data_IF_012997995691
#
_entry.id   IF_012997995691
#
_cell.length_a   1.000
_cell.length_b   1.000
_cell.length_c   1.000
_cell.angle_alpha   90.00
_cell.angle_beta   90.00
_cell.angle_gamma   90.00
#
_symmetry.space_group_name_H-M   'P 1'
#
loop_
_entity.id
_entity.type
_entity.pdbx_description
1 polymer ?
#
# COMPACT_ATOMS: atom_id res chain seq x y z
N UNK A 1 45.48 -20.22 54.01
CA UNK A 1 45.95 -21.18 52.90
C UNK A 1 44.59 -21.66 52.26
N UNK A 2 43.92 -21.42 51.31
CA UNK A 2 43.12 -22.07 50.77
C UNK A 2 42.62 -21.20 49.27
N UNK A 3 43.37 -20.76 48.05
CA UNK A 3 43.05 -20.41 46.99
C UNK A 3 42.22 -20.86 46.34
N UNK A 4 41.22 -20.77 45.64
CA UNK A 4 40.40 -21.21 44.81
C UNK A 4 40.09 -20.20 43.87
N UNK A 5 40.82 -20.56 42.14
CA UNK A 5 40.63 -19.88 41.15
C UNK A 5 39.36 -19.85 40.61
N UNK A 6 39.04 -18.78 40.54
CA UNK A 6 37.71 -18.58 39.76
C UNK A 6 37.62 -17.98 38.43
N UNK A 7 36.98 -19.39 37.64
CA UNK A 7 37.73 -19.00 35.75
C UNK A 7 37.11 -18.52 34.82
N UNK A 8 37.17 -17.42 34.91
CA UNK A 8 36.76 -16.25 34.23
C UNK A 8 36.47 -17.01 32.36
N UNK A 9 35.03 -17.02 32.30
CA UNK A 9 34.75 -17.74 31.32
C UNK A 9 34.27 -16.50 30.54
N UNK A 10 35.29 -16.45 29.64
CA UNK A 10 35.07 -15.13 28.35
C UNK A 10 34.30 -15.75 27.56
N UNK A 11 32.90 -15.47 27.54
CA UNK A 11 32.14 -15.69 26.33
C UNK A 11 32.03 -14.85 25.11
N UNK A 12 32.99 -15.26 24.09
CA UNK A 12 32.75 -14.52 22.75
C UNK A 12 31.25 -14.32 22.09
N UNK A 13 30.94 -13.47 22.14
CA UNK A 13 29.42 -12.50 21.51
C UNK A 13 29.80 -12.98 19.84
N UNK A 14 29.57 -13.97 19.47
CA UNK A 14 29.62 -14.05 17.92
C UNK A 14 28.87 -12.71 16.93
N UNK A 15 28.73 -11.48 16.90
CA UNK A 15 28.18 -11.02 16.40
C UNK A 15 27.92 -11.94 14.78
N UNK A 16 26.38 -12.06 15.10
CA UNK A 16 25.74 -12.50 14.08
C UNK A 16 25.63 -11.23 12.92
N UNK A 17 26.70 -10.71 11.67
CA UNK A 17 26.55 -9.96 10.88
C UNK A 17 25.81 -11.03 9.75
N UNK A 18 24.32 -11.10 9.60
CA UNK A 18 23.70 -11.24 8.64
C UNK A 18 23.73 -10.27 7.34
N UNK A 19 25.07 -10.57 6.53
CA UNK A 19 25.29 -10.18 5.14
C UNK A 19 24.32 -10.68 4.61
N UNK A 20 22.52 -10.14 3.79
CA UNK A 20 21.62 -10.13 3.10
C UNK A 20 22.42 -9.69 2.00
N UNK A 21 22.82 -11.30 1.26
CA UNK A 21 23.28 -11.22 0.07
C UNK A 21 21.91 -11.68 -0.92
N UNK A 22 21.75 -9.88 -1.27
CA UNK A 22 20.83 -9.98 -2.71
C UNK A 22 21.59 -10.20 -3.91
N UNK A 23 20.88 -11.54 -4.54
CA UNK A 23 21.51 -12.50 -5.86
C UNK A 23 21.35 -11.43 -7.21
N UNK A 24 22.40 -10.92 -7.97
CA UNK A 24 22.46 -10.02 -9.16
C UNK A 24 21.82 -10.43 -9.94
N UNK A 25 21.51 -12.03 -10.22
CA UNK A 25 20.86 -12.37 -11.51
C UNK A 25 19.50 -12.48 -11.39
N UNK A 26 18.74 -11.87 -12.37
CA UNK A 26 17.05 -11.95 -11.92
C UNK A 26 17.29 -13.71 -12.52
N UNK A 27 16.88 -14.28 -12.20
CA UNK A 27 16.28 -15.59 -12.51
C UNK A 27 15.14 -15.32 -13.05
N UNK A 28 14.79 -15.88 -14.06
CA UNK A 28 13.40 -15.93 -14.80
C UNK A 28 12.90 -17.46 -14.43
N UNK A 29 11.75 -17.43 -14.17
CA UNK A 29 11.09 -18.40 -14.13
C UNK A 29 10.22 -18.37 -14.91
N UNK A 30 10.27 -19.50 -15.79
CA UNK A 30 9.23 -19.83 -16.97
C UNK A 30 7.87 -20.06 -16.23
N UNK A 31 7.10 -19.79 -16.42
CA UNK A 31 5.52 -20.22 -16.06
C UNK A 31 5.31 -21.01 -16.76
N UNK A 32 5.27 -22.49 -17.28
CA UNK A 32 4.36 -23.06 -18.09
C UNK A 32 3.09 -23.38 -18.12
N UNK A 33 2.82 -22.75 -19.35
CA UNK A 33 1.13 -22.55 -19.59
C UNK A 33 0.69 -23.98 -19.08
N UNK A 34 0.08 -23.68 -17.81
CA UNK A 34 -1.15 -24.71 -17.68
C UNK A 34 -2.02 -23.82 -17.73
N UNK A 35 -3.15 -23.71 -19.40
CA UNK A 35 -3.96 -23.40 -19.82
C UNK A 35 -3.93 -22.77 -21.45
N UNK A 36 -4.28 -23.44 -22.44
CA UNK A 36 -4.87 -22.87 -23.43
C UNK A 36 -5.71 -21.60 -23.17
N UNK A 37 -4.77 -20.20 -23.43
CA UNK A 37 -5.16 -19.04 -23.56
C UNK A 37 -6.29 -18.49 -24.77
N UNK A 38 -7.50 -19.50 -24.59
CA UNK A 38 -8.78 -18.71 -25.22
C UNK A 38 -9.27 -17.40 -24.74
N UNK A 39 -9.01 -16.50 -25.64
CA UNK A 39 -9.95 -15.21 -26.22
C UNK A 39 -10.79 -15.66 -26.57
N UNK A 40 -11.47 -16.29 -25.79
CA UNK A 40 -13.25 -16.66 -26.54
C UNK A 40 -14.25 -16.79 -25.57
N UNK A 41 -14.63 -15.20 -25.73
CA UNK A 41 -16.08 -15.18 -25.01
C UNK A 41 -17.01 -16.08 -26.11
N UNK A 42 -17.28 -17.15 -25.63
CA UNK A 42 -18.39 -18.16 -25.35
C UNK A 42 -18.68 -18.21 -27.37
N UNK A 43 -18.69 -19.70 -26.95
CA UNK A 43 -19.16 -20.66 -28.08
C UNK A 43 -17.81 -21.48 -28.66
N UNK A 44 -17.85 -22.84 -28.58
CA UNK A 44 -16.39 -23.60 -28.83
C UNK A 44 -17.17 -23.79 -30.63
N UNK A 45 -16.77 -22.61 -31.72
CA UNK A 45 -17.01 -23.22 -33.14
C UNK A 45 -16.03 -22.36 -33.53
N UNK A 46 -15.57 -23.17 -34.30
CA UNK A 46 -14.08 -22.94 -35.14
C UNK A 46 -14.11 -21.36 -36.07
N UNK A 47 -12.74 -20.60 -35.68
CA UNK A 47 -12.51 -19.64 -35.85
C UNK A 47 -13.26 -19.04 -37.19
N UNK A 48 -13.39 -19.98 -38.17
CA UNK A 48 -13.85 -19.39 -39.68
C UNK A 48 -15.07 -19.45 -39.54
N UNK A 49 -15.94 -20.56 -38.72
CA UNK A 49 -17.44 -20.36 -38.73
C UNK A 49 -18.30 -18.63 -38.04
N UNK A 50 -17.50 -18.52 -37.10
CA UNK A 50 -18.22 -17.28 -36.74
C UNK A 50 -17.71 -15.93 -37.77
N UNK A 51 -16.96 -16.13 -38.89
CA UNK A 51 -16.78 -14.65 -39.80
C UNK A 51 -17.81 -15.01 -40.51
N UNK A 52 -18.05 -16.29 -40.70
CA UNK A 52 -19.43 -16.28 -41.91
C UNK A 52 -20.34 -15.88 -41.29
N UNK A 53 -20.62 -16.43 -40.00
CA UNK A 53 -21.99 -15.77 -39.60
C UNK A 53 -22.34 -14.41 -39.20
N UNK A 54 -21.35 -13.75 -38.87
CA UNK A 54 -21.27 -12.27 -38.94
C UNK A 54 -21.25 -11.27 -40.50
N UNK A 55 -20.95 -12.17 -41.34
CA UNK A 55 -21.15 -11.15 -42.81
C UNK A 55 -22.59 -11.52 -43.16
N UNK A 56 -23.65 -12.86 -42.48
CA UNK A 56 -24.70 -13.06 -43.09
C UNK A 56 -25.62 -12.46 -42.00
N UNK A 57 -25.27 -12.14 -41.26
CA UNK A 57 -26.47 -10.94 -40.68
C UNK A 57 -26.31 -9.30 -40.52
N UNK A 58 -26.56 -8.91 -41.79
CA UNK A 58 -26.81 -7.41 -42.10
C UNK A 58 -26.90 -6.61 -40.85
N UNK A 59 -25.80 -6.17 -40.09
CA UNK A 59 -26.25 -5.14 -39.31
C UNK A 59 -26.91 -3.65 -40.06
N UNK A 60 -27.83 -3.30 -39.90
CA UNK A 60 -28.81 -1.97 -40.04
C UNK A 60 -28.12 -1.36 -39.24
N UNK A 61 -27.09 -0.63 -39.94
CA UNK A 61 -26.42 0.43 -38.66
C UNK A 61 -27.33 1.46 -39.25
N UNK A 62 -27.82 2.27 -37.86
CA UNK A 62 -27.79 3.86 -38.10
C UNK A 62 -26.75 4.55 -37.49
N UNK A 63 -26.53 4.99 -38.66
CA UNK A 63 -24.51 5.70 -38.93
C UNK A 63 -24.65 7.43 -38.61
N UNK A 64 -24.67 7.24 -37.30
CA UNK A 64 -23.89 8.77 -37.49
C UNK A 64 -22.67 9.32 -37.51
N UNK A 65 -22.55 9.95 -38.80
CA UNK A 65 -21.18 10.50 -39.63
C UNK A 65 -20.42 10.61 -37.83
N UNK A 66 -19.60 9.63 -37.13
CA UNK A 66 -17.70 9.88 -36.77
C UNK A 66 -17.42 10.81 -37.80
N UNK A 67 -16.42 11.78 -38.05
CA UNK A 67 -14.98 12.18 -39.13
C UNK A 67 -13.88 10.96 -38.84
N UNK A 68 -14.41 10.35 -39.53
CA UNK A 68 -13.25 9.07 -39.80
C UNK A 68 -11.96 9.83 -40.68
N UNK A 69 -10.83 10.64 -39.80
CA UNK A 69 -9.89 10.85 -40.53
C UNK A 69 -8.91 10.02 -39.75
N UNK A 70 -8.93 8.91 -39.98
CA UNK A 70 -7.84 8.14 -39.61
C UNK A 70 -7.64 6.86 -40.97
N UNK A 71 -6.94 6.74 -41.05
CA UNK A 71 -6.14 5.64 -42.09
C UNK A 71 -6.50 3.97 -41.53
N UNK A 72 -7.12 3.01 -41.96
CA UNK A 72 -7.15 1.83 -41.18
C UNK A 72 -5.89 1.45 -40.64
N UNK A 73 -6.04 1.15 -39.80
CA UNK A 73 -4.40 0.47 -39.07
C UNK A 73 -3.88 -1.12 -39.70
N UNK A 74 -4.74 -1.88 -40.98
CA UNK A 74 -4.57 -2.81 -41.01
C UNK A 74 -3.96 -2.75 -42.16
N UNK A 75 -3.32 -1.82 -43.46
CA UNK A 75 -2.74 -1.28 -44.21
C UNK A 75 -1.13 -1.47 -44.03
N UNK A 76 -0.20 -2.39 -43.64
CA UNK A 76 1.32 -2.50 -43.31
C UNK A 76 2.37 -1.79 -44.19
N UNK A 77 1.46 -0.92 -45.15
CA UNK A 77 2.32 -0.42 -46.05
C UNK A 77 2.33 1.22 -45.76
N UNK A 78 3.13 1.42 -44.97
CA UNK A 78 3.46 3.17 -44.85
C UNK A 78 3.36 3.55 -46.33
N UNK A 79 2.82 4.64 -46.69
CA UNK A 79 2.89 5.05 -48.06
C UNK A 79 3.74 6.76 -48.18
N UNK A 80 5.34 6.22 -47.91
CA UNK A 80 5.50 7.81 -47.71
C UNK A 80 5.76 8.92 -48.98
N UNK A 81 5.23 8.30 -50.22
CA UNK A 81 4.77 9.19 -50.81
C UNK A 81 3.40 9.81 -51.41
N UNK A 82 2.63 9.69 -50.04
CA UNK A 82 1.03 10.24 -49.92
C UNK A 82 1.30 11.75 -49.67
N UNK A 83 2.09 11.73 -48.38
CA UNK A 83 2.31 13.07 -47.99
C UNK A 83 3.64 14.32 -48.44
N UNK A 84 3.30 14.95 -48.55
CA UNK A 84 4.09 16.37 -49.68
C UNK A 84 5.56 16.75 -48.30
N UNK A 85 6.60 16.94 -48.40
CA UNK A 85 7.62 17.09 -47.11
C UNK A 85 6.72 18.80 -46.60
N UNK A 86 5.78 19.55 -47.43
CA UNK A 86 5.27 20.68 -46.75
C UNK A 86 4.24 19.92 -46.12
N UNK A 87 3.69 19.06 -46.22
CA UNK A 87 2.67 18.69 -45.08
C UNK A 87 3.64 17.83 -43.58
N UNK A 88 4.56 17.27 -44.36
CA UNK A 88 5.24 16.90 -42.68
C UNK A 88 5.92 17.80 -42.23
N UNK A 89 6.14 18.62 -42.56
CA UNK A 89 6.69 20.26 -41.47
C UNK A 89 5.39 20.46 -41.10
N UNK A 90 4.07 20.74 -41.63
CA UNK A 90 3.14 21.51 -40.66
C UNK A 90 3.01 20.73 -39.77
N UNK A 91 2.87 19.03 -39.95
CA UNK A 91 2.50 17.92 -38.82
C UNK A 91 3.39 17.96 -38.19
N UNK A 92 4.86 18.14 -38.30
CA UNK A 92 5.77 18.38 -37.13
C UNK A 92 6.01 19.73 -36.52
N UNK A 93 5.23 20.61 -36.71
CA UNK A 93 5.05 21.67 -36.07
C UNK A 93 3.91 22.19 -35.21
N UNK A 94 2.99 21.31 -35.34
CA UNK A 94 1.98 21.29 -34.47
C UNK A 94 2.02 20.66 -33.68
N UNK A 95 2.69 18.77 -33.78
CA UNK A 95 3.05 18.33 -32.82
C UNK A 95 4.11 18.61 -32.31
N UNK A 96 5.02 19.73 -32.64
CA UNK A 96 5.86 20.41 -31.41
C UNK A 96 5.04 21.38 -30.30
N UNK A 97 4.32 21.90 -31.09
CA UNK A 97 3.73 22.95 -30.24
C UNK A 97 2.29 22.68 -29.28
N UNK A 98 2.17 21.36 -29.83
CA UNK A 98 1.32 20.19 -28.55
C UNK A 98 2.08 19.65 -27.32
N UNK A 99 3.53 19.12 -27.98
CA UNK A 99 4.08 18.18 -26.54
C UNK A 99 4.18 19.82 -25.93
N UNK A 100 5.46 20.84 -26.33
CA UNK A 100 5.31 22.58 -25.60
C UNK A 100 4.00 22.36 -24.81
N UNK A 101 2.88 22.55 -25.03
CA UNK A 101 1.78 22.70 -24.16
C UNK A 101 1.13 21.68 -23.27
N UNK A 102 1.59 20.39 -23.62
CA UNK A 102 1.21 19.30 -22.83
C UNK A 102 2.81 19.51 -20.92
N UNK A 103 3.88 19.71 -21.74
CA UNK A 103 4.57 20.22 -20.80
C UNK A 103 4.39 21.05 -19.81
N UNK A 104 3.98 22.06 -20.32
CA UNK A 104 3.64 23.56 -19.63
C UNK A 104 2.42 23.02 -18.66
N UNK A 105 1.66 22.06 -18.70
CA UNK A 105 0.73 21.93 -17.90
C UNK A 105 0.94 20.59 -16.97
N UNK A 106 2.30 19.88 -16.95
CA UNK A 106 3.07 18.98 -15.80
C UNK A 106 3.03 19.37 -14.62
N UNK A 107 2.40 19.14 -13.52
CA UNK A 107 2.59 19.52 -12.20
C UNK A 107 3.43 18.31 -11.43
N UNK A 108 4.69 18.02 -11.82
CA UNK A 108 5.51 16.86 -10.61
C UNK A 108 5.24 17.29 -9.44
N UNK A 109 4.50 16.20 -8.38
CA UNK A 109 3.82 16.49 -7.08
C UNK A 109 4.98 15.42 -6.75
N UNK A 110 6.27 16.15 -5.43
CA UNK A 110 6.80 15.64 -5.02
C UNK A 110 6.18 14.23 -4.35
N UNK A 111 6.47 13.43 -3.74
CA UNK A 111 6.60 12.16 -2.93
C UNK A 111 6.85 13.20 -1.54
N UNK A 112 5.91 13.35 -0.88
CA UNK A 112 6.64 13.71 0.95
C UNK A 112 6.72 12.49 1.40
N UNK A 113 8.14 12.33 2.69
CA UNK A 113 8.11 11.31 2.78
C UNK A 113 7.58 10.34 3.95
N UNK A 114 7.24 8.80 3.83
CA UNK A 114 6.80 8.23 4.39
C UNK A 114 7.01 8.11 5.73
N UNK A 115 5.70 8.31 6.67
CA UNK A 115 5.71 8.38 7.87
C UNK A 115 6.59 7.62 8.62
N UNK A 116 7.14 7.50 9.23
CA UNK A 116 8.21 6.89 10.21
C UNK A 116 7.54 5.62 11.23
N UNK A 117 7.43 4.52 10.89
CA UNK A 117 6.81 3.91 11.67
C UNK A 117 7.48 3.24 13.16
N UNK A 118 6.03 3.59 13.86
CA UNK A 118 6.63 3.70 15.34
C UNK A 118 6.53 2.28 15.54
N UNK A 119 7.92 1.34 15.90
CA UNK A 119 7.75 0.05 16.36
C UNK A 119 7.08 -0.28 17.79
N UNK A 120 6.30 -1.14 17.40
CA UNK A 120 5.53 -1.74 18.87
C UNK A 120 4.05 -2.19 18.46
N UNK A 121 3.85 -1.99 19.79
CA UNK A 121 2.02 -2.63 19.74
C UNK A 121 1.67 -1.75 19.20
N UNK A 122 0.30 -1.99 18.29
CA UNK A 122 -0.15 -1.77 17.22
C UNK A 122 -1.84 -0.97 18.46
N UNK A 123 -1.70 0.60 18.51
CA UNK A 123 -2.81 0.81 19.28
C UNK A 123 -4.12 1.15 18.21
N UNK A 124 -3.95 1.05 17.24
CA UNK A 124 -4.94 1.35 16.53
C UNK A 124 -5.92 -0.03 16.34
N UNK A 125 -5.22 -1.18 16.46
CA UNK A 125 -5.81 -2.57 16.23
C UNK A 125 -6.86 -2.55 18.03
N UNK A 126 -5.43 -2.09 19.39
CA UNK A 126 -5.85 -2.32 19.84
C UNK A 126 -7.62 -1.15 19.83
N UNK A 127 -7.83 -0.20 19.80
CA UNK A 127 -8.90 0.77 19.41
C UNK A 127 -10.10 0.19 19.14
N UNK A 128 -9.62 -0.42 17.98
CA UNK A 128 -10.94 -1.10 16.65
C UNK A 128 -11.68 -2.82 18.03
N UNK A 129 -10.35 -3.78 18.39
CA UNK A 129 -11.04 -4.18 19.31
C UNK A 129 -11.93 -3.78 20.59
N UNK A 130 -11.75 -2.60 20.87
CA UNK A 130 -12.54 -2.61 22.32
C UNK A 130 -13.65 -1.50 21.94
N UNK A 131 -14.61 -1.50 22.53
CA UNK A 131 -15.70 -1.57 22.59
C UNK A 131 -16.18 -0.10 23.59
N UNK A 132 -15.76 -0.50 24.63
CA UNK A 132 -15.76 0.50 26.20
C UNK A 132 -15.57 1.94 25.66
N UNK A 133 -16.37 3.11 26.34
CA UNK A 133 -16.50 4.12 26.21
C UNK A 133 -14.81 5.23 27.12
N UNK A 134 -14.63 5.58 26.87
CA UNK A 134 -13.60 6.73 27.30
C UNK A 134 -13.92 6.89 28.77
N UNK A 135 -13.78 6.88 30.04
CA UNK A 135 -13.92 6.76 31.91
C UNK A 135 -14.99 5.44 32.22
N UNK A 136 -15.08 4.45 30.73
CA UNK A 136 -16.24 3.10 31.47
C UNK A 136 -15.19 2.09 31.63
N UNK A 137 -15.35 2.13 33.23
CA UNK A 137 -14.25 1.05 33.97
C UNK A 137 -14.52 -0.26 33.57
N UNK A 138 -13.64 -1.14 32.85
CA UNK A 138 -13.31 -2.46 33.06
C UNK A 138 -12.71 -3.63 33.84
N UNK A 139 -11.75 -2.41 34.33
CA UNK A 139 -10.87 -3.09 35.10
C UNK A 139 -10.69 -3.14 36.58
N UNK A 140 -11.22 -3.75 37.47
CA UNK A 140 -10.76 -3.45 38.94
C UNK A 140 -9.74 -1.97 39.20
N UNK A 141 -10.07 -1.09 39.54
CA UNK A 141 -8.30 -0.37 39.91
C UNK A 141 -8.69 -0.54 41.85
N UNK A 142 -7.72 -0.07 42.06
CA UNK A 142 -7.97 0.48 43.82
C UNK A 142 -8.47 1.48 44.06
N UNK A 143 -9.83 1.76 44.15
CA UNK A 143 -10.15 3.23 44.33
C UNK A 143 -9.47 4.16 45.28
N UNK A 144 -9.75 5.45 44.20
CA UNK A 144 -8.27 6.27 44.43
C UNK A 144 -7.13 6.32 44.19
N UNK A 145 -6.59 5.80 43.17
CA UNK A 145 -5.22 5.95 42.71
C UNK A 145 -5.47 7.36 41.79
N UNK A 146 -4.75 8.53 42.12
CA UNK A 146 -4.88 9.55 41.20
C UNK A 146 -4.44 9.27 40.04
N UNK A 147 -4.35 10.14 38.76
CA UNK A 147 -4.13 9.62 37.88
C UNK A 147 -2.09 9.99 37.72
N UNK A 148 -1.70 9.06 37.71
CA UNK A 148 -0.10 9.06 38.22
C UNK A 148 0.70 10.25 37.20
N UNK A 149 1.34 10.39 38.31
CA UNK A 149 2.58 11.52 37.83
C UNK A 149 2.91 11.12 36.38
N UNK A 150 3.30 9.55 36.38
CA UNK A 150 3.41 8.66 35.24
C UNK A 150 3.37 9.31 33.87
N UNK A 151 2.30 9.65 33.85
CA UNK A 151 1.20 10.34 32.22
C UNK A 151 2.71 11.15 31.62
N UNK A 152 3.13 12.15 33.21
CA UNK A 152 4.06 13.44 31.75
C UNK A 152 5.27 12.87 31.42
N UNK A 153 5.45 11.49 32.02
CA UNK A 153 6.45 10.68 31.13
C UNK A 153 6.65 10.78 29.89
N UNK A 154 5.42 10.73 29.23
CA UNK A 154 5.41 10.58 27.68
C UNK A 154 5.06 11.95 26.99
N UNK A 155 5.72 11.71 25.41
CA UNK A 155 5.54 13.22 24.97
C UNK A 155 3.81 13.31 24.70
N UNK A 156 3.19 12.17 24.02
CA UNK A 156 1.63 12.13 23.69
C UNK A 156 1.32 10.98 24.12
N UNK A 157 -0.21 10.67 24.74
CA UNK A 157 -1.18 9.91 24.76
C UNK A 157 -1.03 8.43 23.92
N UNK A 158 -0.32 8.84 23.09
CA UNK A 158 -0.20 7.55 22.42
C UNK A 158 0.61 6.62 22.28
N UNK A 159 1.99 7.45 23.03
CA UNK A 159 2.73 6.85 23.54
C UNK A 159 3.11 6.02 24.81
N UNK A 160 2.07 7.17 25.83
CA UNK A 160 1.76 6.32 27.09
C UNK A 160 0.76 5.18 26.77
N UNK A 161 -0.54 4.97 25.94
CA UNK A 161 -0.87 3.93 25.60
C UNK A 161 -0.20 2.69 24.99
N UNK A 162 0.84 2.91 23.80
CA UNK A 162 1.75 2.11 23.75
C UNK A 162 2.50 1.19 24.71
N UNK A 163 3.60 1.82 25.31
CA UNK A 163 3.91 1.46 26.98
C UNK A 163 2.98 0.51 27.85
N UNK A 164 1.69 1.55 28.13
CA UNK A 164 0.76 0.53 28.73
C UNK A 164 0.54 -1.17 28.12
N UNK A 165 0.55 -0.86 27.12
CA UNK A 165 0.05 -2.04 26.21
C UNK A 165 0.90 -2.88 26.33
N UNK A 166 2.30 -2.54 25.91
CA UNK A 166 3.48 -2.91 26.06
C UNK A 166 4.04 -3.56 27.21
N UNK A 167 3.53 -3.09 28.79
CA UNK A 167 3.92 -3.67 29.78
C UNK A 167 2.82 -4.71 30.81
N UNK A 168 1.58 -5.05 30.33
CA UNK A 168 1.01 -5.80 30.34
C UNK A 168 -0.38 -5.51 29.82
N UNK A 169 -0.31 -4.06 29.57
CA UNK A 169 -1.86 -3.65 29.48
C UNK A 169 -2.70 -3.29 30.59
N UNK A 170 -4.21 -3.32 30.38
CA UNK A 170 -5.32 -3.40 31.36
C UNK A 170 -5.17 -4.05 32.40
N UNK A 171 -4.99 -5.11 32.02
CA UNK A 171 -4.58 -6.29 33.41
C UNK A 171 -4.30 -6.17 34.32
N UNK A 172 -3.23 -6.00 33.82
CA UNK A 172 -1.89 -5.59 34.64
C UNK A 172 -1.51 -3.82 35.63
N UNK A 173 -1.48 -2.96 34.61
CA UNK A 173 -0.89 -1.92 35.04
C UNK A 173 -0.07 -1.56 35.24
N UNK A 174 1.13 -1.94 35.30
CA UNK A 174 2.14 -1.96 36.23
C UNK A 174 2.63 -0.47 36.40
N UNK A 175 2.49 0.42 35.36
CA UNK A 175 2.82 1.30 35.75
C UNK A 175 1.88 2.20 35.96
N UNK A 176 0.72 2.08 36.20
CA UNK A 176 -0.25 3.22 36.94
C UNK A 176 -0.94 3.91 35.78
N UNK A 177 -1.14 4.00 34.57
CA UNK A 177 -1.08 4.76 33.27
C UNK A 177 -2.90 4.93 33.74
N UNK A 178 -3.78 3.90 33.88
CA UNK A 178 -4.95 3.70 34.17
C UNK A 178 -5.61 3.50 35.09
N UNK A 179 -5.93 4.68 35.37
CA UNK A 179 -6.07 4.72 37.02
C UNK A 179 -7.78 4.75 37.18
N UNK A 180 -8.43 4.81 36.35
CA UNK A 180 -9.98 4.84 36.15
C UNK A 180 -10.29 3.62 35.99
N UNK A 181 -9.37 2.84 35.00
CA UNK A 181 -9.74 1.19 34.77
C UNK A 181 -10.23 0.72 33.45
N UNK A 182 -10.59 1.81 32.57
CA UNK A 182 -11.41 1.70 31.32
C UNK A 182 -9.84 1.42 30.05
N UNK A 183 -8.96 0.74 30.38
CA UNK A 183 -7.61 0.61 29.49
C UNK A 183 -7.51 1.49 28.73
N UNK A 184 -7.86 2.62 28.64
CA UNK A 184 -7.21 3.81 27.79
C UNK A 184 -6.46 4.74 28.98
N UNK A 185 -4.54 4.27 28.34
CA UNK A 185 -3.81 5.15 29.55
C UNK A 185 -3.78 6.28 29.34
N UNK A 186 -3.71 7.59 30.58
CA UNK A 186 -3.13 8.62 30.29
C UNK A 186 -4.33 9.70 29.61
N UNK A 187 -5.79 9.00 29.45
CA UNK A 187 -6.89 9.92 28.64
C UNK A 187 -6.77 9.81 27.24
N UNK A 188 -6.02 8.40 26.83
CA UNK A 188 -6.00 8.40 25.16
C UNK A 188 -6.97 7.81 24.95
N UNK A 189 -7.47 9.00 23.71
CA UNK A 189 -8.92 8.55 22.79
C UNK A 189 -8.77 7.52 21.91
N UNK A 190 -9.91 6.35 21.86
CA UNK A 190 -9.66 5.47 21.09
C UNK A 190 -10.78 6.14 19.63
N UNK A 191 -11.57 7.22 19.76
CA UNK A 191 -12.50 7.31 18.64
C UNK A 191 -11.75 7.47 17.63
N UNK A 192 -10.30 8.08 17.44
CA UNK A 192 -10.25 8.49 15.62
C UNK A 192 -9.76 7.24 15.05
N UNK A 193 -9.20 6.44 15.53
CA UNK A 193 -8.77 4.80 15.45
C UNK A 193 -9.57 4.03 15.55
N UNK A 194 -10.87 4.06 15.58
CA UNK A 194 -12.31 2.92 15.78
C UNK A 194 -12.70 3.66 14.23
N UNK A 195 -12.57 5.45 13.87
CA UNK A 195 -13.49 5.56 12.56
C UNK A 195 -12.46 5.14 11.34
N UNK A 196 -10.96 4.27 11.33
CA UNK A 196 -10.66 4.25 10.64
C UNK A 196 -10.83 3.21 9.63
N UNK A 197 -11.11 3.21 8.21
CA UNK A 197 -11.50 2.45 7.65
C UNK A 197 -10.26 1.51 6.87
N UNK A 198 -9.89 0.71 7.42
CA UNK A 198 -8.54 -0.29 6.74
C UNK A 198 -8.98 -1.02 5.70
#
# INVERSE_FOLDING_TARGET
>A
MMRIPALVVVGALAACTSSVTVPSDTVLYEVPPAGTVSTAGGGGDNFTATIESSLAEGSTGATAPLPQAGTPLDDDRLNLMEYTLEQQKIDAAIAERDLQAARSKLVVVPTTSVPSEVQGVNIALYAQQTTNAVGERRYDRRVGARLSSSCGRYRTPDEAQRAFLAAGGPQTDSLGLDPDGDGFACKWDPTPYRQLKI
#
